data_IF_407116708528
#
_entry.id   IF_407116708528
#
_cell.length_a   1.000
_cell.length_b   1.000
_cell.length_c   1.000
_cell.angle_alpha   90.00
_cell.angle_beta   90.00
_cell.angle_gamma   90.00
#
_symmetry.space_group_name_H-M   'P 1'
#
loop_
_entity.id
_entity.type
_entity.pdbx_description
1 polymer ?
#
# COMPACT_ATOMS: atom_id res chain seq x y z
N UNK A 1 5.08 6.88 -12.07
CA UNK A 1 4.14 7.79 -11.73
C UNK A 1 3.17 8.33 -12.45
N UNK A 2 3.37 8.92 -13.44
CA UNK A 2 2.23 9.71 -14.55
C UNK A 2 1.64 8.89 -15.06
N UNK A 3 2.29 6.84 -15.54
CA UNK A 3 1.83 6.30 -16.25
C UNK A 3 0.99 5.07 -15.31
N UNK A 4 0.95 4.73 -14.30
CA UNK A 4 0.49 4.33 -13.33
C UNK A 4 -0.57 5.15 -12.80
N UNK A 5 -0.51 6.06 -13.16
CA UNK A 5 -2.43 7.02 -12.54
C UNK A 5 -2.43 6.51 -14.16
N UNK A 6 -2.30 7.12 -15.14
CA UNK A 6 -3.42 6.96 -16.27
C UNK A 6 -3.80 5.50 -16.66
N UNK A 7 -3.12 4.58 -16.32
CA UNK A 7 -3.65 3.10 -16.46
C UNK A 7 -3.75 2.49 -15.38
N UNK A 8 -4.85 3.68 -14.39
CA UNK A 8 -4.74 2.79 -12.93
C UNK A 8 -5.69 1.83 -12.95
N UNK A 9 -6.72 1.56 -14.08
CA UNK A 9 -7.54 0.65 -13.72
C UNK A 9 -6.82 -0.88 -14.40
N UNK A 10 -6.16 -0.92 -15.38
CA UNK A 10 -5.56 -2.14 -16.17
C UNK A 10 -4.82 -2.98 -14.39
N UNK A 11 -4.03 -1.66 -13.55
CA UNK A 11 -3.29 -2.27 -12.45
C UNK A 11 -4.36 -2.94 -11.78
N UNK A 12 -5.36 -1.96 -11.06
CA UNK A 12 -6.47 -2.75 -10.18
C UNK A 12 -7.44 -3.92 -10.71
N UNK A 13 -7.33 -3.91 -12.25
CA UNK A 13 -7.93 -5.23 -12.30
C UNK A 13 -7.24 -6.50 -12.27
N UNK A 14 -5.58 -6.39 -11.88
CA UNK A 14 -4.46 -7.54 -11.78
C UNK A 14 -4.68 -7.55 -9.99
N UNK A 15 -4.63 -6.08 -9.01
CA UNK A 15 -4.67 -5.99 -7.80
C UNK A 15 -6.23 -6.80 -7.15
N UNK A 16 -6.92 -6.80 -7.67
CA UNK A 16 -8.96 -6.81 -7.02
C UNK A 16 -8.84 -8.51 -7.16
N UNK A 17 -7.95 -9.48 -7.97
CA UNK A 17 -8.32 -10.63 -7.92
C UNK A 17 -7.49 -11.24 -6.39
N UNK A 18 -6.81 -10.69 -5.88
CA UNK A 18 -5.66 -11.05 -4.97
C UNK A 18 -6.79 -11.14 -3.91
N UNK A 19 -7.48 -10.29 -3.76
CA UNK A 19 -8.75 -10.71 -2.20
C UNK A 19 -9.38 -11.83 -2.04
N UNK A 20 -9.30 -12.41 -3.18
CA UNK A 20 -9.82 -13.99 -3.49
C UNK A 20 -9.07 -14.90 -3.70
N UNK A 21 -7.81 -14.84 -3.47
CA UNK A 21 -6.57 -15.63 -3.36
C UNK A 21 -6.38 -16.43 -2.28
N UNK A 22 -6.84 -17.78 -2.31
CA UNK A 22 -6.68 -18.55 -1.70
C UNK A 22 -5.30 -19.17 -0.39
N UNK A 23 -4.30 -18.82 -1.47
CA UNK A 23 -2.66 -19.12 -1.33
C UNK A 23 -2.11 -17.98 -0.66
N UNK A 24 -3.18 -16.58 -0.78
CA UNK A 24 -2.30 -15.66 0.01
C UNK A 24 -2.10 -15.14 1.52
N UNK A 25 -1.18 -15.56 2.48
CA UNK A 25 -1.45 -15.96 3.55
C UNK A 25 -1.10 -14.14 4.72
N UNK A 26 -2.11 -13.31 4.32
CA UNK A 26 -2.50 -12.67 5.20
C UNK A 26 -3.18 -12.41 6.66
N UNK A 27 -3.26 -13.58 7.11
CA UNK A 27 -3.79 -14.03 8.53
C UNK A 27 -2.96 -15.18 8.77
N UNK A 28 -2.86 -14.86 9.93
CA UNK A 28 -2.20 -16.15 10.44
C UNK A 28 -3.08 -17.19 10.94
N UNK A 29 -4.20 -17.14 10.47
CA UNK A 29 -5.70 -17.77 10.77
C UNK A 29 -5.34 -19.79 10.59
N UNK A 30 -5.57 -20.48 11.84
CA UNK A 30 -4.83 -21.40 11.71
C UNK A 30 -5.48 -22.31 10.27
N UNK A 31 -4.58 -23.24 9.65
CA UNK A 31 -5.22 -24.09 8.45
C UNK A 31 -6.88 -25.42 8.97
N UNK A 32 -7.32 -24.42 9.70
CA UNK A 32 -8.41 -25.43 10.14
C UNK A 32 -9.53 -24.97 9.62
N UNK A 33 -9.70 -23.84 8.38
CA UNK A 33 -11.01 -23.77 7.91
C UNK A 33 -11.12 -23.69 6.58
N UNK A 34 -10.07 -24.57 5.58
CA UNK A 34 -9.38 -24.24 4.68
C UNK A 34 -10.55 -25.45 3.76
N UNK A 35 -11.76 -25.65 4.39
CA UNK A 35 -12.54 -26.51 3.40
C UNK A 35 -14.26 -25.73 3.40
N UNK A 36 -14.62 -24.86 3.73
CA UNK A 36 -15.51 -24.13 3.11
C UNK A 36 -15.53 -23.02 2.43
N UNK A 37 -15.65 -22.77 1.25
CA UNK A 37 -16.11 -21.33 0.37
C UNK A 37 -14.88 -20.15 0.14
N UNK A 38 -14.99 -19.38 -0.91
CA UNK A 38 -14.62 -18.43 -0.66
C UNK A 38 -14.84 -17.49 0.35
N UNK A 39 -13.12 -17.42 0.93
CA UNK A 39 -12.78 -16.27 1.93
C UNK A 39 -12.72 -15.25 1.32
N UNK A 40 -13.30 -13.90 1.40
CA UNK A 40 -13.02 -12.81 1.22
C UNK A 40 -11.89 -12.23 1.88
N UNK A 41 -10.70 -12.06 2.09
CA UNK A 41 -9.61 -11.35 3.12
C UNK A 41 -9.98 -9.87 3.39
N UNK A 42 -10.30 -10.26 4.45
CA UNK A 42 -10.27 -8.18 4.94
C UNK A 42 -9.47 -7.83 5.27
N UNK A 43 -8.30 -8.12 5.05
CA UNK A 43 -6.92 -7.45 5.09
C UNK A 43 -6.62 -7.21 3.88
N UNK A 44 -5.83 -8.31 2.85
CA UNK A 44 -6.51 -7.87 1.14
C UNK A 44 -7.04 -6.80 1.08
N UNK A 45 -8.93 -6.96 1.29
CA UNK A 45 -9.64 -5.68 0.82
C UNK A 45 -9.21 -4.01 1.38
N UNK A 46 -8.57 -3.98 2.31
CA UNK A 46 -8.39 -2.91 3.20
C UNK A 46 -6.58 -2.42 2.89
N UNK A 47 -5.60 -3.63 2.00
CA UNK A 47 -4.93 -3.43 1.22
C UNK A 47 -4.83 -2.78 0.00
N UNK A 48 -5.87 -3.49 -0.81
CA UNK A 48 -6.20 -3.26 -2.45
C UNK A 48 -6.63 -1.72 -2.43
N UNK A 49 -7.31 -1.44 -1.28
CA UNK A 49 -7.94 0.12 -1.25
C UNK A 49 -7.28 1.17 -0.94
N UNK A 50 -6.17 1.13 -0.32
CA UNK A 50 -5.25 1.26 0.31
C UNK A 50 -4.24 1.70 -1.25
N UNK A 51 -3.73 0.84 -1.80
CA UNK A 51 -2.87 0.49 -3.10
C UNK A 51 -3.58 1.66 -4.03
N UNK A 52 -5.06 1.81 -4.07
CA UNK A 52 -6.32 2.37 -4.97
C UNK A 52 -5.76 4.00 -4.70
N UNK A 53 -5.92 4.40 -3.26
CA UNK A 53 -5.89 5.90 -2.97
C UNK A 53 -4.25 6.17 -2.94
N UNK A 54 -3.17 5.73 -2.87
CA UNK A 54 -2.08 5.74 -3.25
C UNK A 54 -1.85 6.09 -4.97
N UNK A 55 -2.75 5.21 -5.72
CA UNK A 55 -2.47 5.60 -6.92
C UNK A 55 -3.10 6.76 -7.60
N UNK A 56 -4.51 7.22 -6.99
CA UNK A 56 -5.42 8.59 -6.52
C UNK A 56 -4.42 9.79 -6.38
N UNK A 57 -3.05 9.49 -6.12
CA UNK A 57 -1.93 10.42 -5.13
C UNK A 57 -2.26 11.12 -3.95
N UNK A 58 -3.56 10.43 -2.67
CA UNK A 58 -3.54 10.19 -1.68
C UNK A 58 -2.73 9.41 -0.54
N UNK A 59 -1.88 10.73 -0.26
CA UNK A 59 -0.75 10.19 0.49
C UNK A 59 -1.28 10.49 2.22
N UNK A 60 -2.07 9.37 2.87
CA UNK A 60 -1.77 9.48 4.53
C UNK A 60 -0.37 10.37 5.28
N UNK A 61 -0.93 11.70 5.23
CA UNK A 61 0.14 12.21 6.41
C UNK A 61 -0.13 12.44 7.47
N UNK A 62 0.63 12.45 8.39
CA UNK A 62 0.53 12.38 9.98
C UNK A 62 -0.14 13.45 10.47
N UNK A 63 -0.32 14.40 9.37
CA UNK A 63 -0.07 16.37 10.23
C UNK A 63 -1.24 16.03 9.28
N UNK A 64 -2.18 15.85 8.52
CA UNK A 64 -3.39 16.05 7.78
C UNK A 64 -4.82 15.09 7.90
N UNK A 65 -5.74 14.71 8.68
CA UNK A 65 -6.64 14.21 8.79
C UNK A 65 -7.39 14.04 7.48
N UNK A 66 -7.17 15.22 6.07
CA UNK A 66 -7.90 14.90 5.28
C UNK A 66 -6.70 14.86 4.24
N UNK A 67 -6.89 13.53 3.72
CA UNK A 67 -5.45 13.06 2.22
C UNK A 67 -6.63 14.06 1.22
N UNK A 68 -5.35 15.18 0.93
CA UNK A 68 -5.55 15.28 -0.11
C UNK A 68 -4.60 15.01 -1.49
N UNK A 69 -5.21 14.61 -2.81
CA UNK A 69 -4.54 14.48 -3.56
C UNK A 69 -3.30 15.49 -4.39
N UNK A 70 -2.09 14.92 -4.15
CA UNK A 70 -1.04 15.78 -4.76
C UNK A 70 -0.91 15.07 -5.90
N UNK A 71 -0.65 16.36 -7.04
CA UNK A 71 0.02 16.07 -8.29
C UNK A 71 1.19 14.97 -8.65
N UNK A 72 1.36 14.34 -9.60
CA UNK A 72 2.29 13.40 -9.65
C UNK A 72 3.92 13.85 -9.18
N UNK A 73 4.16 14.96 -9.40
CA UNK A 73 4.88 15.80 -9.49
C UNK A 73 5.53 15.95 -7.50
N UNK A 74 4.21 16.71 -6.65
CA UNK A 74 4.13 16.40 -5.48
C UNK A 74 3.98 15.57 -4.62
N UNK A 75 3.37 14.09 -5.08
CA UNK A 75 3.65 12.91 -4.19
C UNK A 75 5.27 12.46 -4.32
N UNK A 76 5.47 12.73 -5.43
CA UNK A 76 7.20 12.32 -5.70
C UNK A 76 8.30 13.09 -4.86
N UNK A 77 7.77 13.90 -4.63
CA UNK A 77 8.75 14.91 -4.36
C UNK A 77 8.69 14.85 -2.34
N UNK A 78 6.72 14.43 -2.36
CA UNK A 78 7.12 13.93 -0.59
C UNK A 78 7.18 12.40 0.03
N UNK A 79 7.25 12.20 -1.01
CA UNK A 79 8.09 10.91 -1.08
C UNK A 79 9.39 10.74 -1.09
N UNK A 80 10.31 11.62 -1.75
CA UNK A 80 11.39 11.48 -1.53
C UNK A 80 11.78 11.97 0.16
N UNK A 81 11.07 13.17 0.64
CA UNK A 81 10.91 13.65 2.00
C UNK A 81 11.15 12.89 2.78
N UNK A 82 10.28 12.22 2.93
CA UNK A 82 9.72 10.99 3.66
C UNK A 82 10.93 10.25 3.76
N UNK A 83 11.45 9.54 2.61
CA UNK A 83 12.87 8.52 2.26
C UNK A 83 14.35 9.14 3.07
N UNK A 84 13.98 10.42 2.63
CA UNK A 84 15.75 11.20 3.21
C UNK A 84 15.74 12.26 4.60
N UNK A 85 14.50 11.88 5.45
CA UNK A 85 14.08 12.21 6.47
C UNK A 85 14.48 11.76 7.60
N UNK A 86 15.64 12.23 8.54
CA UNK A 86 16.64 11.84 9.51
C UNK A 86 15.73 11.41 10.68
N UNK A 87 14.65 11.51 10.85
CA UNK A 87 13.48 10.84 11.76
C UNK A 87 13.38 10.28 11.84
N UNK A 88 13.08 10.06 10.31
CA UNK A 88 12.27 8.58 9.48
C UNK A 88 13.30 7.51 9.54
N UNK A 89 14.55 7.52 8.72
CA UNK A 89 15.90 6.66 8.65
C UNK A 89 16.06 6.23 10.30
N UNK A 90 15.99 7.53 11.34
CA UNK A 90 16.54 6.72 12.61
C UNK A 90 15.87 5.61 13.13
N UNK A 91 14.29 5.38 12.84
CA UNK A 91 13.32 4.38 13.06
C UNK A 91 13.62 3.42 12.53
N UNK A 92 14.20 3.45 11.52
CA UNK A 92 14.56 2.04 10.71
C UNK A 92 15.15 0.78 11.19
N UNK A 93 14.63 -0.34 11.26
CA UNK A 93 15.25 -1.56 11.73
C UNK A 93 16.28 -1.41 11.77
N UNK A 94 17.55 -1.81 12.36
CA UNK A 94 19.09 -1.83 11.88
C UNK A 94 19.48 -2.16 10.87
N UNK A 95 19.22 -3.88 10.45
CA UNK A 95 19.18 -4.59 9.74
C UNK A 95 19.03 -4.07 8.24
N UNK A 96 18.65 -2.71 8.02
CA UNK A 96 18.38 -2.08 6.74
C UNK A 96 19.31 -1.28 6.77
N UNK A 97 20.27 -1.16 7.46
CA UNK A 97 21.42 -0.16 7.21
C UNK A 97 21.73 1.02 7.10
N UNK A 98 20.38 1.79 7.23
CA UNK A 98 19.70 3.33 7.00
C UNK A 98 20.85 4.52 7.04
N UNK A 99 22.18 4.11 7.55
CA UNK A 99 23.71 4.97 8.17
C UNK A 99 24.21 4.98 6.95
N UNK A 100 23.82 4.18 5.63
CA UNK A 100 25.11 4.17 4.80
C UNK A 100 24.94 4.39 3.27
#
# INVERSE_FOLDING_TARGET
MSVMRQQQDALMCVLRPFVHDPLVEWSKQERKTRDVGEIVNEKAQAHVGDIEQRLRGQVRSKLKPVPIPLSVAGQVNYLIEEATSVDNLCQMYIGWAAHF
#
